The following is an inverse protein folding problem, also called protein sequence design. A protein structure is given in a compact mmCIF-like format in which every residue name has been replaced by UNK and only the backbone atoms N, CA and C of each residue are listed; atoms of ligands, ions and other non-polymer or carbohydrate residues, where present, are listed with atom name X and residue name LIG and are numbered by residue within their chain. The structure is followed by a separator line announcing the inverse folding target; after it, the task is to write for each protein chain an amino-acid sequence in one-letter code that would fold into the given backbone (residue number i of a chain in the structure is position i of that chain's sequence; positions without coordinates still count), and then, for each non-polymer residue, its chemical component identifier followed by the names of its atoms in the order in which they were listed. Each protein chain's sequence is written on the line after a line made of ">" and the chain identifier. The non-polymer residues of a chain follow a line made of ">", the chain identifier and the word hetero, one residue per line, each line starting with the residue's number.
data_IF_589277350073
#
_entry.id   IF_589277350073
#
_cell.length_a   1.000
_cell.length_b   1.000
_cell.length_c   1.000
_cell.angle_alpha   90.00
_cell.angle_beta   90.00
_cell.angle_gamma   90.00
#
_symmetry.space_group_name_H-M   'P 1'
#
loop_
_entity.id
_entity.type
_entity.pdbx_description
1 polymer ?
#
# COMPACT_ATOMS: atom_id res chain seq x y z
N UNK A 1 18.03 11.57 57.65
CA UNK A 1 17.61 10.21 56.46
C UNK A 1 17.64 10.92 54.66
N UNK A 2 18.52 10.08 54.50
CA UNK A 2 18.82 10.29 52.75
C UNK A 2 17.98 9.96 51.86
N UNK A 3 17.58 10.16 50.68
CA UNK A 3 16.82 9.84 49.20
C UNK A 3 16.68 8.50 49.42
N UNK A 4 17.91 7.75 49.62
CA UNK A 4 18.32 6.62 49.10
C UNK A 4 18.21 5.38 50.43
N UNK A 5 17.96 6.17 51.68
CA UNK A 5 17.72 4.99 52.85
C UNK A 5 15.71 5.07 52.48
N UNK A 6 14.93 6.22 51.83
CA UNK A 6 13.98 5.97 51.77
C UNK A 6 13.61 4.70 50.61
N UNK A 7 14.00 4.62 49.73
CA UNK A 7 13.87 3.94 48.40
C UNK A 7 14.22 2.10 48.74
N UNK A 8 15.32 2.57 49.87
CA UNK A 8 15.52 1.03 50.51
C UNK A 8 14.81 0.54 51.30
N UNK A 9 13.92 1.20 51.80
CA UNK A 9 12.96 0.76 53.01
C UNK A 9 11.88 0.17 52.09
N UNK A 10 11.45 0.81 50.83
CA UNK A 10 10.39 0.69 49.79
C UNK A 10 10.65 -0.38 49.33
N UNK A 11 11.79 -1.25 49.11
CA UNK A 11 11.95 -2.05 48.24
C UNK A 11 11.21 -3.42 49.46
N UNK A 12 12.32 -3.26 50.48
CA UNK A 12 11.81 -4.31 51.71
C UNK A 12 10.44 -4.40 52.33
N UNK A 13 9.80 -3.78 51.73
CA UNK A 13 8.67 -4.48 52.19
C UNK A 13 7.63 -4.40 51.01
N UNK A 14 7.66 -4.73 49.84
CA UNK A 14 7.15 -4.96 48.80
C UNK A 14 5.84 -4.25 48.00
N UNK A 15 5.62 -2.86 48.69
CA UNK A 15 4.58 -2.25 48.96
C UNK A 15 4.10 -1.24 46.97
N UNK A 16 5.30 -0.93 46.44
CA UNK A 16 5.43 0.42 45.78
C UNK A 16 6.37 0.45 44.45
N UNK A 17 6.50 -0.88 43.63
CA UNK A 17 6.96 -1.24 42.43
C UNK A 17 5.57 -1.13 41.52
N UNK A 18 4.28 -0.92 42.21
CA UNK A 18 3.40 -0.14 41.18
C UNK A 18 2.72 1.22 41.15
N UNK A 19 3.67 2.29 41.84
CA UNK A 19 3.54 3.64 42.01
C UNK A 19 3.88 4.56 41.18
N UNK A 20 5.21 3.86 40.59
CA UNK A 20 6.08 4.79 39.29
C UNK A 20 5.90 4.57 37.96
N UNK A 21 4.85 3.70 37.92
CA UNK A 21 4.28 4.02 36.02
C UNK A 21 3.25 5.26 36.09
N UNK A 22 4.57 6.01 35.99
CA UNK A 22 3.93 7.44 35.17
C UNK A 22 2.99 7.06 34.30
N UNK A 23 1.38 6.50 34.03
CA UNK A 23 0.73 6.58 32.91
C UNK A 23 1.41 7.95 32.04
N UNK A 24 2.30 7.76 30.84
CA UNK A 24 2.40 8.45 29.93
C UNK A 24 1.28 8.66 28.98
N UNK A 25 0.35 9.04 28.91
CA UNK A 25 -0.43 9.01 27.70
C UNK A 25 -0.14 9.73 26.59
N UNK A 26 -0.15 8.99 25.76
CA UNK A 26 0.18 9.71 24.30
C UNK A 26 -0.94 10.59 24.02
N UNK A 27 -0.41 12.02 24.10
CA UNK A 27 -1.23 13.75 23.94
C UNK A 27 -1.95 13.09 22.13
N UNK A 28 -2.43 12.51 21.85
CA UNK A 28 -2.63 12.43 20.35
C UNK A 28 -3.47 13.83 20.19
N UNK A 29 -4.16 15.26 20.69
CA UNK A 29 -5.34 15.63 20.12
C UNK A 29 -3.77 17.18 20.13
N UNK A 30 -3.04 16.90 21.35
CA UNK A 30 -1.71 17.82 21.53
C UNK A 30 -1.17 17.93 20.59
N UNK A 31 -1.02 16.53 19.54
CA UNK A 31 0.09 16.37 18.37
C UNK A 31 -0.54 17.25 16.83
N UNK A 32 -1.69 16.58 17.00
CA UNK A 32 -2.64 16.35 15.95
C UNK A 32 -2.72 18.37 16.16
N UNK A 33 -2.89 19.03 16.83
CA UNK A 33 -3.38 20.30 17.00
C UNK A 33 -1.80 21.44 16.48
N UNK A 34 -0.95 20.98 17.24
CA UNK A 34 0.36 21.52 17.01
C UNK A 34 0.97 20.89 15.25
N UNK A 35 0.15 19.94 15.02
CA UNK A 35 0.86 19.41 13.37
C UNK A 35 -0.03 20.43 12.44
N UNK A 36 -0.86 20.55 12.61
CA UNK A 36 -2.27 21.41 11.79
C UNK A 36 -1.77 22.80 11.79
N UNK A 37 -1.60 23.52 13.26
CA UNK A 37 -0.30 24.80 12.73
C UNK A 37 0.34 25.04 11.77
N UNK A 38 1.08 23.91 12.33
CA UNK A 38 2.54 23.75 11.13
C UNK A 38 2.26 23.55 9.32
N UNK A 39 1.11 22.89 9.25
CA UNK A 39 0.54 22.39 8.30
C UNK A 39 -0.90 22.49 7.79
N UNK A 40 -1.45 23.84 7.56
CA UNK A 40 -2.59 24.17 7.25
C UNK A 40 -2.98 23.96 6.47
N UNK A 41 -4.26 23.28 6.57
CA UNK A 41 -4.81 23.29 5.03
C UNK A 41 -4.52 21.39 4.51
N UNK A 42 -3.41 20.65 4.57
CA UNK A 42 -3.11 19.12 4.43
C UNK A 42 -3.95 18.27 5.05
N UNK A 43 -5.82 18.33 4.84
CA UNK A 43 -6.48 17.32 5.31
C UNK A 43 -6.07 16.17 5.50
N UNK A 44 -5.96 15.88 4.23
CA UNK A 44 -5.18 14.10 3.84
C UNK A 44 -4.77 13.54 4.75
N UNK A 45 -3.53 14.56 4.67
CA UNK A 45 -2.22 14.45 5.47
C UNK A 45 -2.36 13.61 7.15
N UNK A 46 -3.42 15.18 7.82
CA UNK A 46 -3.47 15.02 8.78
C UNK A 46 -4.84 13.80 9.62
N UNK A 47 -5.03 13.74 8.68
CA UNK A 47 -6.65 12.71 8.91
C UNK A 47 -5.41 11.24 8.86
N UNK A 48 -4.95 10.73 7.91
CA UNK A 48 -4.05 9.85 7.86
C UNK A 48 -3.29 9.43 9.35
N UNK A 49 -2.70 10.69 9.70
CA UNK A 49 -1.67 10.89 11.04
C UNK A 49 -3.12 10.12 11.99
N UNK A 50 -3.81 10.93 12.26
CA UNK A 50 -4.44 10.87 13.23
C UNK A 50 -5.11 9.40 13.21
N UNK A 51 -5.74 8.50 11.97
CA UNK A 51 -6.08 7.31 11.55
C UNK A 51 -4.93 6.34 12.93
N UNK A 52 -3.67 6.58 12.52
CA UNK A 52 -2.19 5.85 12.70
C UNK A 52 -2.44 5.79 14.40
N UNK A 53 -2.43 7.06 15.06
CA UNK A 53 -2.03 7.44 16.08
C UNK A 53 -3.07 6.93 17.13
N UNK A 54 -4.50 6.91 16.80
CA UNK A 54 -5.36 6.33 17.37
C UNK A 54 -5.16 4.90 17.50
N UNK A 55 -4.38 4.32 16.86
CA UNK A 55 -4.34 2.71 16.70
C UNK A 55 -3.34 2.19 17.51
N UNK A 56 -2.38 3.13 17.23
CA UNK A 56 -1.17 2.89 17.84
C UNK A 56 -1.23 3.13 19.54
N UNK A 57 -1.81 3.84 19.97
CA UNK A 57 -1.71 4.93 21.50
C UNK A 57 -1.61 3.88 22.55
N UNK A 58 -2.22 2.61 22.63
CA UNK A 58 -2.38 1.65 23.33
C UNK A 58 -0.42 1.48 23.61
N UNK A 59 -0.60 0.54 22.32
CA UNK A 59 0.98 0.23 22.67
C UNK A 59 2.09 0.79 22.72
N UNK A 60 2.01 2.39 22.44
CA UNK A 60 3.51 3.83 22.74
C UNK A 60 2.86 3.68 24.23
N UNK A 61 1.76 3.85 24.69
CA UNK A 61 1.64 4.08 26.32
C UNK A 61 2.56 3.20 27.05
N UNK A 62 2.93 1.80 26.69
CA UNK A 62 2.87 0.70 27.20
C UNK A 62 5.48 0.89 27.29
N UNK A 63 5.78 1.96 26.42
CA UNK A 63 6.93 2.39 26.05
C UNK A 63 7.36 3.88 26.32
N UNK A 64 7.66 3.95 27.82
CA UNK A 64 7.91 5.54 28.06
C UNK A 64 9.57 6.09 27.39
N UNK A 65 9.56 4.85 26.77
CA UNK A 65 11.49 5.73 26.48
C UNK A 65 11.08 5.86 24.80
N UNK A 66 9.89 6.07 24.12
CA UNK A 66 9.35 6.55 22.91
C UNK A 66 8.66 8.03 23.11
N UNK A 67 8.48 8.38 24.31
CA UNK A 67 8.53 9.78 24.56
C UNK A 67 9.36 10.40 24.53
N UNK A 68 10.13 10.09 25.42
CA UNK A 68 11.62 10.41 25.97
C UNK A 68 12.61 10.60 24.95
N UNK A 69 12.28 9.56 23.79
CA UNK A 69 12.72 9.81 22.52
C UNK A 69 11.95 11.03 20.97
N UNK A 70 10.79 11.16 21.97
CA UNK A 70 9.83 12.21 20.97
C UNK A 70 9.89 11.23 19.23
N UNK A 71 9.94 10.14 19.48
CA UNK A 71 9.48 8.84 18.38
C UNK A 71 8.39 9.67 17.60
N UNK A 72 7.01 10.10 18.25
CA UNK A 72 5.91 10.44 17.39
C UNK A 72 6.04 11.39 16.73
N UNK A 73 6.74 12.51 17.52
CA UNK A 73 7.18 13.77 16.56
C UNK A 73 7.97 13.85 15.94
N UNK A 74 9.14 12.87 15.45
CA UNK A 74 9.65 12.58 14.55
C UNK A 74 9.17 11.92 13.61
N UNK A 75 8.01 11.09 13.75
CA UNK A 75 7.70 10.12 12.30
C UNK A 75 6.48 10.94 12.15
N UNK A 76 6.06 12.28 12.66
CA UNK A 76 4.66 12.68 11.93
C UNK A 76 5.59 13.29 11.39
N UNK A 77 6.68 14.09 10.77
CA UNK A 77 7.38 14.88 10.24
C UNK A 77 8.25 14.11 8.95
N UNK A 78 8.18 14.28 7.55
CA UNK A 78 8.90 14.40 6.67
C UNK A 78 10.38 14.13 7.21
N UNK A 79 11.56 13.51 6.81
CA UNK A 79 12.87 13.75 6.90
C UNK A 79 13.25 15.29 5.41
N UNK A 80 12.77 15.09 4.32
CA UNK A 80 12.93 16.11 3.67
C UNK A 80 11.90 15.94 2.70
N UNK A 81 11.40 17.20 2.28
CA UNK A 81 10.50 17.42 1.23
C UNK A 81 11.37 18.75 -0.17
N UNK A 82 11.51 17.60 -1.27
CA UNK A 82 11.70 18.71 -2.96
C UNK A 82 10.38 18.40 -3.05
N UNK A 83 10.42 20.41 -3.58
CA UNK A 83 9.67 20.90 -4.20
C UNK A 83 10.43 21.67 -5.34
N UNK A 84 9.82 21.53 -7.15
CA UNK A 84 10.23 21.89 -8.12
C UNK A 84 9.52 22.09 -9.08
N UNK A 85 10.38 22.49 -9.98
CA UNK A 85 10.01 23.18 -11.66
C UNK A 85 9.16 22.06 -12.43
N UNK A 86 8.54 21.66 -13.39
CA UNK A 86 9.09 20.56 -14.95
C UNK A 86 8.51 21.46 -16.00
N UNK A 87 9.31 21.83 -16.11
CA UNK A 87 9.02 22.80 -17.63
C UNK A 87 9.30 21.65 -18.74
N UNK A 88 8.44 21.91 -19.71
CA UNK A 88 8.06 20.79 -20.91
C UNK A 88 7.55 21.17 -21.87
N UNK A 89 7.72 20.95 -23.10
CA UNK A 89 6.93 21.26 -24.68
C UNK A 89 6.69 20.40 -25.44
N UNK A 90 5.32 20.62 -25.58
CA UNK A 90 4.40 20.00 -25.99
C UNK A 90 4.66 19.72 -27.88
N UNK A 91 3.80 19.13 -28.41
CA UNK A 91 4.09 18.64 -29.13
C UNK A 91 3.95 19.51 -30.69
N UNK A 92 3.45 20.74 -30.24
CA UNK A 92 2.88 21.96 -30.93
C UNK A 92 3.57 23.33 -30.57
N UNK A 93 4.54 22.70 -30.25
CA UNK A 93 5.72 24.17 -29.41
C UNK A 93 5.54 24.85 -28.44
N UNK A 94 4.15 24.61 -27.67
CA UNK A 94 3.87 25.10 -26.78
C UNK A 94 4.65 24.98 -24.98
N UNK A 95 5.01 26.01 -24.54
CA UNK A 95 5.84 25.41 -23.40
C UNK A 95 4.33 24.91 -21.83
N UNK A 96 5.11 24.09 -21.41
CA UNK A 96 4.43 24.04 -20.35
C UNK A 96 4.95 23.45 -19.29
N UNK A 97 4.46 24.16 -18.31
CA UNK A 97 4.90 24.16 -16.59
C UNK A 97 4.10 23.64 -15.34
N UNK A 98 4.74 22.50 -15.14
CA UNK A 98 3.87 21.15 -14.11
C UNK A 98 5.30 21.62 -12.86
N UNK A 99 4.53 21.48 -11.56
CA UNK A 99 5.41 20.90 -10.52
C UNK A 99 4.81 19.53 -9.79
N UNK A 100 6.36 19.25 -9.50
CA UNK A 100 7.01 17.92 -9.06
C UNK A 100 7.78 18.00 -8.08
N UNK A 101 7.35 16.89 -7.01
CA UNK A 101 7.71 16.76 -5.79
C UNK A 101 8.23 15.30 -5.61
N UNK A 102 8.83 15.29 -4.74
CA UNK A 102 9.52 13.95 -4.05
C UNK A 102 9.08 14.15 -1.87
N UNK A 103 8.58 13.79 -1.24
CA UNK A 103 8.74 13.08 0.04
C UNK A 103 9.20 11.99 0.38
N UNK A 104 10.57 12.20 1.09
CA UNK A 104 11.30 11.59 1.73
C UNK A 104 11.28 11.28 2.99
N UNK A 105 9.99 10.35 3.43
CA UNK A 105 9.25 10.35 4.67
C UNK A 105 10.30 10.07 6.16
N UNK A 106 10.13 8.76 5.60
CA UNK A 106 11.53 7.56 6.91
C UNK A 106 12.15 7.18 6.18
N UNK A 107 13.59 6.82 6.98
CA UNK A 107 14.61 6.22 6.37
C UNK A 107 14.99 5.20 7.49
N UNK A 108 14.73 5.19 8.38
CA UNK A 108 14.70 4.17 9.74
C UNK A 108 15.00 2.97 9.18
N UNK A 109 14.51 2.29 8.47
CA UNK A 109 14.56 0.52 8.34
C UNK A 109 15.14 0.70 7.17
N UNK A 110 15.43 1.44 6.25
CA UNK A 110 16.09 1.41 4.64
C UNK A 110 15.69 2.60 3.69
N UNK A 111 16.40 2.71 2.77
CA UNK A 111 16.26 4.03 1.34
C UNK A 111 15.15 3.98 1.35
N UNK A 112 14.02 5.36 1.31
CA UNK A 112 13.04 5.58 1.01
C UNK A 112 12.76 4.88 -0.26
N UNK A 113 11.05 4.34 -0.77
CA UNK A 113 10.95 3.56 -1.30
C UNK A 113 9.45 3.91 -1.44
N UNK A 114 8.81 4.17 -2.39
CA UNK A 114 7.79 4.16 -2.95
C UNK A 114 7.43 5.04 -4.54
N UNK A 115 6.31 5.07 -4.91
CA UNK A 115 5.76 5.39 -6.18
C UNK A 115 6.00 6.70 -6.25
N UNK A 116 5.82 7.16 -8.36
CA UNK A 116 5.85 8.68 -8.55
C UNK A 116 4.26 8.59 -9.03
N UNK A 117 3.63 9.50 -8.60
CA UNK A 117 2.32 9.57 -9.62
C UNK A 117 2.19 11.20 -10.08
N UNK A 118 2.16 10.69 -11.75
CA UNK A 118 1.07 11.69 -11.98
C UNK A 118 -0.22 11.76 -12.82
N UNK A 119 -0.64 12.86 -11.90
CA UNK A 119 -2.48 13.08 -11.74
C UNK A 119 -2.46 14.76 -11.66
N UNK A 120 -3.50 15.09 -11.94
CA UNK A 120 -3.57 16.64 -11.82
C UNK A 120 -4.08 16.52 -10.67
N UNK A 121 -4.56 16.05 -9.32
CA UNK A 121 -4.76 16.31 -8.17
C UNK A 121 -3.36 15.97 -7.07
N UNK A 122 -2.40 15.77 -7.51
CA UNK A 122 -0.89 16.16 -7.36
C UNK A 122 -1.11 17.48 -6.28
N UNK A 123 -0.87 17.17 -5.04
CA UNK A 123 -0.41 17.89 -4.29
C UNK A 123 0.42 17.64 -2.99
N UNK A 124 1.04 18.21 -2.23
CA UNK A 124 1.62 18.26 -1.33
C UNK A 124 1.40 17.17 0.18
N UNK A 125 -0.18 17.64 0.27
CA UNK A 125 -0.71 16.91 1.71
C UNK A 125 -0.80 15.73 0.89
N UNK A 126 -1.10 14.95 -0.14
CA UNK A 126 -1.82 13.73 -0.75
C UNK A 126 -0.37 12.85 -0.64
N UNK A 127 0.88 13.75 -0.95
CA UNK A 127 2.02 12.98 -1.05
C UNK A 127 3.14 12.59 -0.15
N UNK A 128 2.85 13.64 1.23
CA UNK A 128 3.04 13.30 2.41
C UNK A 128 1.58 12.33 3.16
N UNK A 129 0.79 12.44 2.98
CA UNK A 129 0.00 10.98 3.32
C UNK A 129 0.12 10.10 2.85
N UNK A 130 0.43 10.15 1.34
CA UNK A 130 0.92 8.43 0.97
C UNK A 130 2.28 7.80 1.18
N UNK A 131 3.71 8.85 1.65
CA UNK A 131 5.14 8.84 2.21
C UNK A 131 4.27 8.34 3.62
N UNK A 132 3.77 9.17 4.64
CA UNK A 132 3.66 8.15 5.74
C UNK A 132 2.97 7.01 5.79
N UNK A 133 2.15 6.42 5.29
CA UNK A 133 1.37 5.51 4.92
C UNK A 133 2.19 4.42 4.37
N UNK A 134 3.12 4.66 3.47
CA UNK A 134 4.17 3.61 2.80
C UNK A 134 5.46 3.32 3.28
N UNK A 135 5.60 4.39 4.91
CA UNK A 135 6.53 3.71 6.27
C UNK A 135 6.07 2.80 6.85
N UNK A 136 4.71 2.63 6.55
CA UNK A 136 4.29 1.41 7.75
C UNK A 136 4.03 0.00 6.89
N UNK A 137 3.49 0.55 5.45
CA UNK A 137 3.42 -0.88 4.70
C UNK A 137 4.83 -1.30 4.14
N UNK A 138 5.87 -0.70 4.09
CA UNK A 138 7.23 -0.89 3.71
C UNK A 138 7.61 -1.38 4.93
N UNK A 139 7.94 -0.77 6.24
CA UNK A 139 7.75 -1.66 7.31
C UNK A 139 7.40 -3.30 7.73
N UNK A 140 6.13 -3.60 6.93
CA UNK A 140 5.62 -5.06 6.89
C UNK A 140 6.17 -5.69 6.49
N UNK A 141 7.13 -5.40 5.30
CA UNK A 141 7.51 -6.36 4.37
C UNK A 141 8.69 -7.40 5.21
N UNK A 142 9.23 -6.83 5.91
CA UNK A 142 10.23 -7.35 6.79
C UNK A 142 11.53 -6.62 5.86
N UNK A 143 11.73 -6.41 4.48
CA UNK A 143 12.31 -5.68 3.51
C UNK A 143 12.92 -4.21 4.00
N UNK A 144 14.29 -4.25 3.99
CA UNK A 144 15.07 -3.31 4.76
C UNK A 144 14.66 -1.87 3.84
N UNK A 145 13.31 -1.63 3.69
CA UNK A 145 12.81 -0.13 3.35
C UNK A 145 12.08 0.77 3.97
N UNK A 146 12.95 2.14 3.92
CA UNK A 146 12.15 3.09 4.13
C UNK A 146 10.93 3.47 3.29
N UNK A 147 10.22 4.76 3.77
CA UNK A 147 9.11 5.39 3.01
C UNK A 147 9.39 6.76 2.58
N UNK A 148 8.61 6.85 1.20
CA UNK A 148 8.59 8.06 0.24
C UNK A 148 7.32 7.93 -0.17
N UNK A 149 7.63 9.05 -1.12
CA UNK A 149 6.37 9.60 -2.56
C UNK A 149 6.69 10.25 -3.01
N UNK A 150 6.29 10.87 -4.43
CA UNK A 150 6.81 11.65 -5.16
C UNK A 150 5.52 11.73 -6.53
N UNK A 151 5.61 12.59 -7.23
CA UNK A 151 5.28 12.94 -8.70
C UNK A 151 5.06 14.05 -8.77
N UNK A 152 3.64 14.33 -9.57
CA UNK A 152 3.65 16.17 -10.12
C UNK A 152 2.06 15.61 -10.66
N UNK A 153 1.26 17.26 -10.81
CA UNK A 153 0.03 17.40 -11.07
C UNK A 153 0.21 17.32 -12.83
N UNK A 154 0.70 16.45 -13.37
CA UNK A 154 0.83 16.29 -15.07
C UNK A 154 -0.35 15.29 -15.30
N UNK A 155 -0.73 15.93 -16.59
CA UNK A 155 -2.17 14.90 -16.98
C UNK A 155 -1.50 14.35 -18.43
N UNK A 156 -1.09 13.06 -17.91
CA UNK A 156 -0.70 12.08 -18.79
C UNK A 156 -1.47 11.58 -19.99
N UNK A 157 -2.80 11.47 -19.40
CA UNK A 157 -4.35 11.09 -20.94
C UNK A 157 -4.21 12.17 -22.19
N UNK A 158 -3.90 11.56 -22.96
CA UNK A 158 -4.31 12.79 -24.75
C UNK A 158 -2.75 12.84 -25.06
N UNK A 159 -1.90 12.73 -23.82
CA UNK A 159 -0.34 13.15 -24.60
C UNK A 159 0.30 12.07 -25.34
N UNK A 160 1.14 12.60 -26.46
CA UNK A 160 1.61 11.70 -26.96
C UNK A 160 2.97 10.82 -26.32
N UNK A 161 3.02 9.99 -26.77
CA UNK A 161 5.04 9.04 -26.18
C UNK A 161 5.50 10.29 -26.19
N UNK A 162 6.11 10.94 -26.69
CA UNK A 162 7.15 11.92 -27.06
C UNK A 162 6.61 13.18 -25.98
N UNK A 163 5.54 13.69 -26.08
CA UNK A 163 5.50 14.79 -24.90
C UNK A 163 5.74 13.56 -23.28
N UNK A 164 5.47 12.72 -23.41
CA UNK A 164 5.71 12.08 -21.79
C UNK A 164 6.83 11.76 -21.72
N UNK A 165 7.53 11.28 -22.60
CA UNK A 165 9.12 11.50 -22.66
C UNK A 165 9.93 12.67 -22.52
N UNK A 166 9.19 13.49 -22.76
CA UNK A 166 10.32 14.89 -23.06
C UNK A 166 10.10 15.48 -21.08
N UNK A 167 8.39 15.05 -20.66
CA UNK A 167 8.23 15.24 -19.24
C UNK A 167 9.13 14.90 -18.31
N UNK A 168 8.79 13.39 -18.44
CA UNK A 168 9.90 12.64 -17.54
C UNK A 168 11.27 13.12 -17.53
N UNK A 169 11.97 13.46 -18.45
CA UNK A 169 13.20 14.03 -18.66
C UNK A 169 13.32 14.93 -17.90
N UNK A 170 12.54 15.97 -18.21
CA UNK A 170 12.52 17.41 -17.55
C UNK A 170 12.57 16.76 -16.07
N UNK A 171 11.09 15.94 -15.39
CA UNK A 171 10.99 16.02 -14.06
C UNK A 171 12.47 15.07 -13.65
N UNK A 172 13.45 14.35 -13.89
CA UNK A 172 14.45 13.53 -13.45
C UNK A 172 15.01 14.61 -13.55
N UNK A 173 15.76 15.58 -14.60
CA UNK A 173 17.11 16.76 -14.69
C UNK A 173 16.60 16.97 -13.09
N UNK A 174 15.89 17.65 -12.20
CA UNK A 174 15.57 18.33 -10.81
C UNK A 174 15.64 16.71 -9.73
N UNK A 175 14.97 16.07 -9.91
CA UNK A 175 15.41 14.62 -9.06
C UNK A 175 16.32 13.55 -9.16
N UNK A 176 17.24 13.60 -9.95
CA UNK A 176 18.32 12.80 -9.89
C UNK A 176 19.27 12.76 -8.60
N UNK A 177 19.63 13.64 -8.43
CA UNK A 177 20.58 13.71 -7.17
C UNK A 177 20.08 13.56 -6.05
N UNK A 178 18.93 13.39 -5.87
CA UNK A 178 17.83 13.24 -4.37
C UNK A 178 17.49 11.69 -4.41
N UNK A 179 17.89 11.00 -5.50
CA UNK A 179 17.49 9.47 -5.75
C UNK A 179 18.74 8.61 -6.07
N UNK A 180 19.03 7.47 -5.80
CA UNK A 180 19.70 6.56 -5.76
C UNK A 180 19.46 4.86 -5.14
N UNK A 181 20.13 3.96 -5.46
CA UNK A 181 19.95 2.43 -5.02
C UNK A 181 19.38 2.61 -3.66
N UNK A 182 20.83 2.98 -3.02
CA UNK A 182 20.90 3.23 -1.39
C UNK A 182 20.14 4.49 -0.61
N UNK A 183 19.45 4.90 -1.30
CA UNK A 183 19.66 6.70 -0.51
C UNK A 183 17.49 6.48 -0.98
N UNK A 184 17.08 6.63 -2.08
CA UNK A 184 16.06 6.54 -2.25
C UNK A 184 15.31 5.90 -3.86
N UNK A 185 14.83 5.03 -3.79
CA UNK A 185 14.02 4.73 -5.16
C UNK A 185 12.82 4.40 -5.22
N UNK A 186 12.45 5.33 -6.03
CA UNK A 186 11.14 5.48 -6.86
C UNK A 186 10.77 4.21 -7.62
N UNK A 187 9.63 4.48 -7.68
CA UNK A 187 8.28 2.88 -8.63
C UNK A 187 7.46 4.43 -9.10
N UNK A 188 6.71 3.15 -10.10
CA UNK A 188 5.47 3.24 -10.52
C UNK A 188 4.44 3.88 -9.55
N UNK A 189 3.34 4.24 -9.78
CA UNK A 189 1.86 4.68 -9.56
C UNK A 189 0.86 4.95 -10.12
N UNK A 190 -0.19 5.63 -10.20
CA UNK A 190 -1.22 6.12 -10.81
C UNK A 190 -0.24 7.26 -12.15
N UNK A 191 -0.57 6.85 -13.25
CA UNK A 191 -0.07 7.73 -14.10
C UNK A 191 1.08 7.31 -14.42
N UNK A 192 2.07 6.00 -14.02
CA UNK A 192 3.86 5.90 -14.10
C UNK A 192 3.79 4.26 -14.19
N UNK A 193 3.56 4.60 -15.31
CA UNK A 193 3.83 2.48 -15.68
C UNK A 193 5.27 2.47 -16.30
N UNK A 194 5.30 0.70 -16.70
CA UNK A 194 6.34 0.32 -17.01
C UNK A 194 6.85 1.38 -18.54
N UNK A 195 6.18 2.34 -19.21
CA UNK A 195 6.60 3.22 -20.13
C UNK A 195 7.37 4.73 -19.25
N UNK A 196 6.37 5.12 -18.80
CA UNK A 196 7.12 6.16 -17.64
C UNK A 196 8.35 5.69 -16.68
N UNK A 197 8.60 4.63 -16.18
CA UNK A 197 9.10 4.60 -15.41
C UNK A 197 10.54 3.82 -16.59
N UNK A 198 10.46 3.76 -17.71
CA UNK A 198 11.72 3.29 -18.91
C UNK A 198 12.25 5.06 -19.21
N UNK A 199 11.16 6.10 -19.21
CA UNK A 199 11.80 6.98 -19.70
C UNK A 199 12.38 8.03 -18.46
N UNK A 200 11.64 7.74 -17.38
CA UNK A 200 12.62 8.43 -16.11
C UNK A 200 13.87 7.73 -15.81
N UNK A 201 14.09 6.38 -15.83
CA UNK A 201 15.28 5.52 -15.48
C UNK A 201 16.32 5.91 -16.92
N UNK A 202 15.75 5.89 -18.13
CA UNK A 202 16.85 6.28 -18.98
C UNK A 202 17.59 7.69 -18.72
N UNK A 203 16.99 8.60 -18.20
CA UNK A 203 17.61 9.85 -18.22
C UNK A 203 18.02 9.71 -16.40
N UNK A 204 17.96 9.07 -15.81
CA UNK A 204 18.64 8.67 -14.71
C UNK A 204 19.95 8.59 -14.83
N UNK A 205 19.80 7.26 -15.44
CA UNK A 205 21.33 6.48 -15.89
C UNK A 205 22.22 7.33 -16.87
N UNK A 206 21.77 8.53 -17.86
CA UNK A 206 22.37 9.11 -18.19
C UNK A 206 23.02 10.48 -17.47
N UNK A 207 22.49 11.13 -16.90
CA UNK A 207 22.88 11.84 -15.61
C UNK A 207 23.44 11.68 -14.75
N UNK A 208 23.35 10.54 -14.12
CA UNK A 208 24.08 9.36 -13.16
C UNK A 208 24.97 8.92 -13.52
N UNK A 209 25.27 8.38 -14.84
CA UNK A 209 26.50 7.87 -15.65
C UNK A 209 26.48 6.83 -14.73
N UNK A 210 25.23 6.03 -14.37
CA UNK A 210 25.62 4.64 -13.71
C UNK A 210 24.00 3.73 -14.00
N UNK A 211 24.71 2.50 -13.69
CA UNK A 211 23.00 1.14 -13.74
C UNK A 211 22.87 0.36 -12.89
N UNK A 212 22.08 1.33 -11.81
CA UNK A 212 22.02 0.58 -10.80
C UNK A 212 20.57 0.85 -10.41
N UNK A 213 20.14 -0.08 -9.06
CA UNK A 213 18.59 -0.38 -8.98
C UNK A 213 17.71 0.60 -8.62
N UNK A 214 18.08 2.07 -9.07
CA UNK A 214 17.18 3.21 -8.37
C UNK A 214 16.17 2.99 -9.95
N UNK A 215 15.06 3.23 -9.13
CA UNK A 215 13.82 3.38 -9.81
C UNK A 215 13.56 1.81 -9.83
N UNK A 216 12.40 1.07 -9.26
CA UNK A 216 11.69 -0.04 -9.84
C UNK A 216 10.18 -0.35 -10.48
N UNK A 217 10.39 -1.28 -10.38
CA UNK A 217 9.01 -1.19 -12.03
C UNK A 217 9.74 -1.28 -13.68
N UNK A 218 11.02 -1.52 -13.75
CA UNK A 218 11.82 -1.77 -14.64
C UNK A 218 11.21 -2.14 -15.68
N UNK A 219 11.80 -2.47 -17.14
CA UNK A 219 11.24 -3.46 -18.39
C UNK A 219 12.56 -4.77 -17.99
N UNK A 220 12.50 -5.47 -18.42
CA UNK A 220 13.10 -6.98 -18.16
C UNK A 220 14.36 -6.66 -18.48
N UNK A 221 14.08 -6.19 -19.66
CA UNK A 221 15.81 -5.96 -20.66
C UNK A 221 16.57 -4.81 -20.16
N UNK A 222 16.50 -4.32 -19.00
CA UNK A 222 17.18 -3.18 -17.84
C UNK A 222 17.07 -3.41 -16.56
N UNK A 223 16.78 -4.31 -15.97
CA UNK A 223 16.85 -4.93 -14.44
C UNK A 223 15.65 -4.64 -14.09
N UNK A 224 14.35 -4.95 -14.64
CA UNK A 224 12.78 -5.52 -14.09
C UNK A 224 12.89 -7.06 -13.11
N UNK A 225 12.40 -7.04 -12.75
CA UNK A 225 11.62 -7.95 -12.15
C UNK A 225 10.35 -8.92 -12.87
N UNK A 226 10.51 -10.00 -12.71
CA UNK A 226 9.36 -10.42 -12.98
C UNK A 226 8.14 -10.50 -12.23
N UNK A 227 7.28 -11.25 -12.53
CA UNK A 227 5.91 -11.21 -11.85
C UNK A 227 5.35 -9.45 -11.26
N UNK A 228 5.93 -8.90 -11.67
CA UNK A 228 5.91 -7.60 -11.15
C UNK A 228 4.38 -7.19 -11.45
N UNK A 229 3.77 -6.73 -12.60
CA UNK A 229 2.50 -6.42 -12.61
C UNK A 229 0.82 -7.11 -11.92
N UNK A 230 1.06 -8.91 -11.37
CA UNK A 230 0.11 -9.41 -10.77
C UNK A 230 0.35 -9.26 -9.47
N UNK A 231 2.01 -8.93 -9.44
CA UNK A 231 2.48 -9.12 -7.58
C UNK A 231 1.41 -8.69 -6.16
N UNK A 232 0.59 -7.51 -6.68
CA UNK A 232 -0.50 -7.52 -6.24
C UNK A 232 -1.06 -7.70 -5.92
N UNK A 233 -1.87 -8.65 -6.84
CA UNK A 233 -3.05 -9.66 -6.74
C UNK A 233 -2.80 -10.73 -6.14
N UNK A 234 -1.35 -11.57 -6.56
CA UNK A 234 -0.72 -12.94 -6.02
C UNK A 234 -0.95 -12.27 -4.80
N UNK A 235 0.00 -11.39 -3.92
CA UNK A 235 0.11 -10.90 -2.21
C UNK A 235 -1.19 -11.14 -1.87
N UNK A 236 -2.14 -10.16 -2.57
CA UNK A 236 -3.36 -10.35 -1.66
C UNK A 236 -3.80 -11.75 -1.26
N UNK A 237 -3.75 -12.63 -2.44
CA UNK A 237 -4.74 -14.05 -2.57
C UNK A 237 -3.25 -14.93 -1.05
N UNK A 238 -2.35 -14.60 -1.10
CA UNK A 238 -1.92 -15.35 -0.17
C UNK A 238 -2.00 -14.80 1.07
N UNK A 239 -2.24 -13.63 1.30
CA UNK A 239 -2.33 -12.62 2.46
C UNK A 239 -3.84 -13.82 3.25
N UNK A 240 -4.62 -13.35 1.90
CA UNK A 240 -6.05 -13.66 2.35
C UNK A 240 -6.50 -15.36 2.86
N UNK A 241 -5.44 -16.46 1.97
CA UNK A 241 -5.70 -17.43 2.20
C UNK A 241 -4.82 -17.86 3.40
N UNK A 242 -4.23 -17.10 3.60
CA UNK A 242 -3.21 -17.25 5.53
C UNK A 242 -4.54 -16.92 6.62
N UNK A 243 -5.29 -15.81 6.43
CA UNK A 243 -6.75 -15.20 6.91
C UNK A 243 -7.72 -16.31 7.36
N UNK A 244 -7.50 -16.93 6.01
CA UNK A 244 -8.84 -18.33 6.32
C UNK A 244 -8.33 -18.76 7.35
N UNK A 245 -6.81 -19.40 6.69
CA UNK A 245 -6.75 -21.00 7.27
C UNK A 245 -6.62 -20.37 8.94
N UNK A 246 -5.91 -19.45 9.28
CA UNK A 246 -6.05 -18.70 10.88
C UNK A 246 -7.56 -19.10 11.33
N UNK A 247 -8.40 -19.03 10.61
CA UNK A 247 -10.11 -19.11 11.24
C UNK A 247 -10.79 -20.39 10.50
N UNK A 248 -9.63 -21.17 10.33
CA UNK A 248 -10.36 -22.97 10.15
C UNK A 248 -10.91 -22.92 8.68
N UNK A 249 -11.04 -22.25 8.21
CA UNK A 249 -11.36 -22.34 6.17
C UNK A 249 -10.16 -22.62 5.34
N UNK A 250 -10.39 -22.96 4.06
CA UNK A 250 -9.97 -22.91 2.57
C UNK A 250 -10.78 -22.51 2.26
N UNK A 251 -9.85 -21.83 1.27
CA UNK A 251 -10.31 -20.91 0.12
C UNK A 251 -10.36 -22.04 -0.93
N UNK A 252 -10.07 -23.34 -1.50
CA UNK A 252 -10.36 -24.05 -2.17
C UNK A 252 -12.44 -24.20 -1.89
N UNK A 253 -13.29 -23.89 -3.12
CA UNK A 253 -14.58 -23.86 -3.98
C UNK A 253 -15.11 -22.59 -2.72
N UNK A 254 -14.13 -21.76 -2.57
CA UNK A 254 -14.95 -20.71 -2.16
C UNK A 254 -15.34 -19.72 -3.17
N UNK A 255 -16.63 -19.06 -3.48
CA UNK A 255 -16.66 -17.97 -3.86
C UNK A 255 -16.40 -16.68 -3.87
N UNK A 256 -15.72 -15.72 -5.16
CA UNK A 256 -14.90 -14.61 -4.87
C UNK A 256 -15.90 -13.81 -5.63
N UNK A 257 -16.13 -12.59 -5.30
CA UNK A 257 -16.53 -11.47 -5.63
C UNK A 257 -14.76 -10.16 -5.58
N UNK A 258 -14.52 -10.10 -6.93
CA UNK A 258 -13.52 -9.02 -7.36
C UNK A 258 -13.86 -7.74 -8.40
N UNK A 259 -13.83 -6.64 -7.46
CA UNK A 259 -13.85 -5.64 -8.22
C UNK A 259 -12.49 -4.82 -9.47
N UNK A 260 -12.93 -3.85 -10.29
CA UNK A 260 -12.06 -3.71 -11.18
C UNK A 260 -11.82 -4.86 -12.10
N UNK A 261 -10.26 -3.74 -13.11
CA UNK A 261 -10.40 -4.62 -14.28
C UNK A 261 -8.27 -4.13 -15.20
N UNK A 262 -7.88 -3.93 -13.65
CA UNK A 262 -6.65 -3.69 -13.60
C UNK A 262 -6.17 -4.98 -13.15
N UNK A 263 -4.27 -4.60 -12.94
CA UNK A 263 -3.21 -5.78 -13.22
C UNK A 263 -3.71 -6.06 -11.91
N UNK A 264 -4.00 -5.31 -10.52
CA UNK A 264 -4.15 -5.66 -9.45
C UNK A 264 -5.23 -6.93 -9.41
N UNK A 265 -6.76 -6.95 -9.99
CA UNK A 265 -7.82 -7.23 -10.19
C UNK A 265 -7.26 -8.76 -11.44
N UNK A 266 -6.36 -8.56 -12.19
CA UNK A 266 -6.17 -9.76 -12.94
C UNK A 266 -5.09 -10.89 -12.34
N UNK A 267 -4.17 -10.03 -10.88
CA UNK A 267 -3.40 -11.35 -10.16
C UNK A 267 -4.29 -11.59 -9.59
N UNK A 268 -5.72 -11.01 -9.03
CA UNK A 268 -6.23 -12.09 -8.06
C UNK A 268 -7.43 -12.73 -8.54
N UNK A 269 -7.68 -12.41 -9.33
CA UNK A 269 -8.52 -13.62 -10.44
C UNK A 269 -7.50 -14.48 -10.80
N UNK A 270 -6.17 -14.47 -11.45
CA UNK A 270 -5.47 -15.60 -11.33
C UNK A 270 -5.06 -16.55 -10.51
N UNK A 271 -4.75 -15.44 -9.36
CA UNK A 271 -3.91 -16.62 -8.15
C UNK A 271 -5.17 -17.17 -7.90
N UNK A 272 -6.36 -16.41 -7.02
CA UNK A 272 -7.68 -16.93 -6.94
C UNK A 272 -7.90 -18.04 -7.33
N UNK A 273 -8.21 -18.00 -8.88
CA UNK A 273 -8.32 -19.44 -9.85
C UNK A 273 -7.34 -20.74 -9.08
N UNK A 274 -6.24 -20.32 -9.40
CA UNK A 274 -5.02 -20.86 -9.08
C UNK A 274 -4.81 -22.14 -7.79
N UNK A 275 -5.47 -21.16 -6.52
CA UNK A 275 -5.60 -21.90 -5.50
C UNK A 275 -7.34 -22.35 -4.91
N UNK A 276 -8.29 -22.88 -6.29
CA UNK A 276 -9.06 -23.18 -6.26
C UNK A 276 -10.71 -22.48 -5.89
N UNK A 277 -10.23 -21.30 -5.83
CA UNK A 277 -11.42 -20.31 -5.78
C UNK A 277 -11.93 -20.42 -7.12
N UNK A 278 -13.38 -19.87 -7.00
CA UNK A 278 -14.33 -19.62 -8.06
C UNK A 278 -14.44 -18.06 -8.10
N UNK A 279 -13.94 -17.20 -8.89
CA UNK A 279 -13.99 -15.69 -9.25
C UNK A 279 -14.94 -15.80 -10.12
N UNK A 280 -16.09 -15.22 -9.22
CA UNK A 280 -17.56 -14.43 -10.07
C UNK A 280 -18.09 -13.58 -10.77
N UNK A 281 -17.03 -12.55 -10.21
CA UNK A 281 -17.45 -11.25 -10.69
C UNK A 281 -16.13 -10.44 -11.21
N UNK A 282 -15.93 -9.67 -11.84
CA UNK A 282 -14.92 -8.49 -12.33
C UNK A 282 -16.30 -7.20 -12.74
N UNK A 283 -15.08 -5.84 -12.19
CA UNK A 283 -16.14 -4.67 -12.67
C UNK A 283 -14.63 -3.68 -13.35
N UNK A 284 -15.32 -3.07 -14.42
CA UNK A 284 -15.43 -1.80 -14.98
C UNK A 284 -15.44 -0.50 -14.47
N UNK A 285 -15.18 0.47 -15.45
CA UNK A 285 -16.15 2.30 -14.92
C UNK A 285 -17.70 2.04 -15.63
N UNK A 286 -17.77 0.64 -16.36
CA UNK A 286 -19.12 0.50 -16.72
C UNK A 286 -20.19 0.01 -15.97
N UNK A 287 -19.51 -0.64 -15.13
CA UNK A 287 -20.42 -1.63 -13.82
C UNK A 287 -19.82 -2.76 -13.86
N UNK A 288 -19.89 -3.79 -13.67
CA UNK A 288 -19.40 -5.59 -13.34
C UNK A 288 -20.31 -6.45 -13.63
N UNK A 289 -19.42 -7.60 -14.06
CA UNK A 289 -19.86 -9.01 -14.67
C UNK A 289 -20.46 -9.76 -13.60
N UNK A 290 -21.19 -10.58 -13.46
CA UNK A 290 -22.03 -11.43 -12.58
C UNK A 290 -21.64 -13.18 -13.42
N UNK A 291 -20.84 -13.75 -13.43
CA UNK A 291 -20.58 -15.07 -13.55
C UNK A 291 -20.91 -15.97 -12.63
N UNK A 292 -22.38 -17.28 -12.99
CA UNK A 292 -21.95 -17.87 -12.06
C UNK A 292 -21.23 -19.16 -12.17
N UNK A 293 -20.85 -19.51 -13.57
CA UNK A 293 -19.98 -20.18 -13.59
C UNK A 293 -18.25 -20.02 -13.47
N UNK A 294 -17.73 -19.19 -13.26
CA UNK A 294 -16.48 -18.13 -12.74
C UNK A 294 -16.09 -17.88 -13.97
N UNK A 295 -15.11 -17.11 -13.62
CA UNK A 295 -14.31 -16.32 -14.99
C UNK A 295 -13.00 -17.24 -14.78
N UNK A 296 -12.55 -18.30 -15.58
CA UNK A 296 -11.41 -18.90 -15.71
C UNK A 296 -11.01 -19.61 -17.11
N UNK A 297 -9.57 -19.46 -17.40
CA UNK A 297 -8.94 -19.93 -18.90
C UNK A 297 -9.61 -19.23 -19.57
N UNK A 298 -10.05 -19.55 -20.83
CA UNK A 298 -10.62 -18.72 -21.88
C UNK A 298 -11.40 -17.05 -21.45
N UNK A 299 -12.05 -17.16 -20.67
CA UNK A 299 -12.85 -16.15 -20.18
C UNK A 299 -11.65 -14.79 -19.55
N UNK A 300 -10.23 -15.29 -19.11
CA UNK A 300 -9.45 -14.75 -18.48
C UNK A 300 -8.56 -14.32 -19.67
N UNK A 301 -8.31 -14.88 -20.48
CA UNK A 301 -7.35 -14.62 -21.61
C UNK A 301 -8.67 -13.07 -22.73
N UNK A 302 -10.04 -13.51 -22.70
CA UNK A 302 -10.62 -12.86 -23.25
C UNK A 302 -10.92 -11.33 -22.87
N UNK A 303 -10.62 -11.27 -21.58
CA UNK A 303 -10.52 -10.32 -20.75
C UNK A 303 -8.96 -9.35 -20.59
N UNK A 304 -8.19 -9.98 -20.69
CA UNK A 304 -6.82 -9.85 -21.23
C UNK A 304 -6.64 -9.08 -22.64
N UNK A 305 -7.07 -9.53 -23.12
CA UNK A 305 -7.26 -9.26 -24.65
C UNK A 305 -8.04 -7.68 -25.04
N UNK A 306 -9.21 -8.12 -24.09
CA UNK A 306 -9.93 -6.91 -24.15
C UNK A 306 -9.12 -5.64 -23.52
N UNK A 307 -8.39 -5.60 -22.34
CA UNK A 307 -8.38 -4.57 -21.91
C UNK A 307 -6.92 -4.47 -23.06
N UNK A 308 -6.19 -4.83 -22.97
CA UNK A 308 -4.83 -4.90 -24.38
C UNK A 308 -5.22 -3.88 -25.48
N UNK A 309 -6.52 -4.39 -26.35
CA UNK A 309 -7.03 -3.13 -27.08
C UNK A 309 -7.38 -1.70 -26.49
N UNK A 310 -7.32 -1.53 -25.23
CA UNK A 310 -7.97 0.19 -25.09
C UNK A 310 -9.09 -0.07 -24.26
N UNK A 311 -10.10 -0.71 -24.15
CA UNK A 311 -11.18 -0.83 -23.68
C UNK A 311 -11.19 -0.96 -22.77
N UNK A 312 -11.57 -0.23 -21.63
CA UNK A 312 -11.78 -0.52 -20.39
C UNK A 312 -13.11 -0.59 -19.57
N UNK A 313 -13.64 -1.21 -20.78
CA UNK A 313 -15.39 -1.84 -20.06
C UNK A 313 -15.30 -3.56 -20.56
N UNK A 314 -16.43 -4.29 -19.59
CA UNK A 314 -16.55 -5.18 -19.05
C UNK A 314 -17.65 -5.75 -19.45
N UNK A 315 -18.50 -4.74 -20.16
CA UNK A 315 -20.07 -5.21 -20.84
C UNK A 315 -19.90 -5.92 -22.21
N UNK A 316 -18.74 -6.19 -23.24
CA UNK A 316 -18.30 -7.01 -24.15
C UNK A 316 -18.34 -8.67 -23.75
N UNK A 317 -17.98 -8.76 -21.93
CA UNK A 317 -18.25 -10.38 -21.74
C UNK A 317 -19.04 -11.28 -22.12
N UNK A 318 -20.28 -10.22 -21.15
CA UNK A 318 -21.91 -11.21 -21.48
C UNK A 318 -22.41 -10.93 -22.80
N UNK A 319 -21.82 -10.44 -23.77
CA UNK A 319 -22.33 -10.56 -25.40
C UNK A 319 -21.35 -11.75 -25.54
N UNK A 320 -20.00 -11.97 -25.11
CA UNK A 320 -19.41 -13.35 -26.01
C UNK A 320 -20.03 -14.36 -24.61
N UNK A 321 -19.93 -14.67 -23.49
CA UNK A 321 -20.45 -15.24 -22.71
C UNK A 321 -21.60 -15.05 -22.02
N UNK A 322 -22.91 -15.95 -22.88
CA UNK A 322 -24.48 -15.82 -22.45
C UNK A 322 -24.88 -16.33 -21.47
N UNK A 323 -24.05 -16.84 -20.21
CA UNK A 323 -24.23 -17.26 -19.22
C UNK A 323 -24.10 -16.18 -17.52
N UNK A 324 -23.31 -15.36 -18.16
CA UNK A 324 -22.68 -14.31 -17.74
C UNK A 324 -23.90 -12.89 -17.89
N UNK A 325 -23.87 -12.21 -16.62
CA UNK A 325 -24.96 -10.45 -16.59
C UNK A 325 -24.12 -9.51 -16.29
N UNK A 326 -24.32 -8.64 -17.13
CA UNK A 326 -24.00 -7.63 -17.12
C UNK A 326 -24.62 -6.74 -16.05
N UNK A 327 -24.24 -5.57 -15.38
CA UNK A 327 -24.89 -5.10 -14.67
C UNK A 327 -24.35 -3.23 -14.58
N UNK A 328 -24.68 -2.55 -15.48
CA UNK A 328 -24.55 -1.04 -15.34
C UNK A 328 -24.09 -0.45 -14.21
N UNK A 329 -23.28 0.40 -14.10
CA UNK A 329 -23.41 1.58 -13.29
C UNK A 329 -23.30 1.44 -11.41
N UNK A 330 -22.95 -0.37 -11.54
CA UNK A 330 -22.79 -0.92 -10.28
C UNK A 330 -21.54 -1.74 -9.85
N UNK A 331 -21.19 -1.70 -8.59
CA UNK A 331 -19.95 -2.40 -7.87
C UNK A 331 -21.19 -3.94 -7.40
N UNK A 332 -19.75 -5.05 -7.18
CA UNK A 332 -20.49 -6.42 -7.47
C UNK A 332 -20.77 -6.68 -5.62
N UNK A 333 -21.11 -5.48 -4.84
CA UNK A 333 -20.98 -6.08 -3.03
C UNK A 333 -22.13 -6.50 -3.48
N UNK A 334 -23.14 -6.29 -3.73
CA UNK A 334 -24.77 -7.13 -3.16
C UNK A 334 -24.81 -8.49 -3.60
N UNK A 335 -23.75 -9.34 -4.14
CA UNK A 335 -23.49 -10.33 -4.75
C UNK A 335 -23.40 -11.01 -3.52
N UNK A 336 -24.06 -12.82 -3.43
CA UNK A 336 -23.85 -13.28 -2.27
C UNK A 336 -22.55 -14.27 -2.61
N UNK A 337 -21.52 -13.75 -1.81
CA UNK A 337 -20.04 -14.54 -2.53
C UNK A 337 -19.51 -14.58 -0.61
N UNK A 338 -18.34 -15.64 -0.94
CA UNK A 338 -17.61 -16.21 0.20
C UNK A 338 -16.69 -15.31 0.73
N UNK A 339 -15.71 -14.24 -0.43
CA UNK A 339 -14.86 -13.32 -0.47
C UNK A 339 -15.32 -12.33 -0.76
N UNK A 340 -15.10 -10.89 -0.60
CA UNK A 340 -14.86 -9.74 -1.40
C UNK A 340 -13.67 -8.84 -1.07
N UNK A 341 -13.31 -8.85 -2.26
CA UNK A 341 -11.87 -8.47 -2.64
C UNK A 341 -11.97 -7.18 -3.49
N UNK A 342 -11.89 -6.08 -2.45
CA UNK A 342 -11.92 -4.18 -3.47
C UNK A 342 -10.16 -4.57 -4.08
N UNK A 343 -10.37 -4.31 -5.55
CA UNK A 343 -9.07 -4.50 -6.64
C UNK A 343 -9.47 -3.13 -7.53
N UNK A 344 -10.07 -2.35 -7.39
CA UNK A 344 -10.32 -0.88 -8.40
C UNK A 344 -9.45 0.04 -8.03
N UNK A 345 -10.42 0.70 -7.23
CA UNK A 345 -9.84 2.42 -6.68
C UNK A 345 -9.92 2.75 -5.48
N UNK A 346 -10.04 3.44 -4.70
CA UNK A 346 -10.10 4.12 -3.30
C UNK A 346 -11.53 4.26 -3.22
N UNK A 347 -12.24 3.84 -2.15
CA UNK A 347 -13.41 4.22 -1.75
C UNK A 347 -14.44 3.80 -2.07
N UNK A 348 -14.08 2.58 -2.89
CA UNK A 348 -15.27 2.09 -3.72
C UNK A 348 -16.65 0.83 -3.45
N UNK A 349 -16.22 0.64 -1.81
CA UNK A 349 -17.09 0.09 -1.22
C UNK A 349 -17.23 0.94 0.12
N UNK A 350 -18.37 1.20 -0.27
CA UNK A 350 -19.24 2.30 0.90
C UNK A 350 -20.10 1.43 2.18
N UNK A 351 -20.43 2.53 3.08
CA UNK A 351 -21.08 1.58 4.18
C UNK A 351 -22.35 0.26 3.65
N UNK A 352 -23.37 1.12 2.31
CA UNK A 352 -24.26 0.23 2.15
C UNK A 352 -23.72 -0.83 1.80
N UNK A 353 -22.94 -1.03 0.79
CA UNK A 353 -22.28 -2.18 0.55
C UNK A 353 -21.55 -3.07 1.76
N UNK A 354 -20.69 -2.72 2.56
CA UNK A 354 -20.17 -3.55 3.72
C UNK A 354 -21.88 -3.81 4.71
N UNK A 355 -23.01 -3.45 4.54
CA UNK A 355 -24.27 -3.58 4.85
C UNK A 355 -24.60 -4.73 4.56
N UNK A 356 -24.42 -5.03 3.08
CA UNK A 356 -24.79 -6.06 2.35
C UNK A 356 -23.76 -7.31 2.20
N UNK A 357 -22.60 -7.14 2.16
CA UNK A 357 -21.50 -7.94 2.11
C UNK A 357 -21.97 -8.98 4.04
N UNK A 358 -22.08 -7.90 4.92
CA UNK A 358 -22.07 -8.75 6.52
C UNK A 358 -23.38 -9.17 6.12
N UNK A 359 -24.86 -8.80 5.81
CA UNK A 359 -25.96 -9.28 5.71
C UNK A 359 -25.89 -10.79 4.27
N UNK A 360 -24.88 -10.82 3.62
CA UNK A 360 -24.65 -12.20 2.65
C UNK A 360 -23.97 -13.41 3.81
N UNK A 361 -23.31 -12.85 5.03
CA UNK A 361 -22.50 -13.89 5.91
C UNK A 361 -21.17 -14.22 4.56
N UNK A 362 -20.65 -13.00 3.76
CA UNK A 362 -19.63 -12.84 3.32
C UNK A 362 -18.33 -13.41 4.99
N UNK A 363 -17.43 -14.32 3.87
CA UNK A 363 -16.81 -14.85 5.33
C UNK A 363 -15.61 -13.99 5.28
N UNK A 364 -14.96 -13.45 4.25
CA UNK A 364 -13.81 -12.63 4.44
C UNK A 364 -14.00 -11.31 3.37
N UNK A 365 -13.30 -9.94 3.96
CA UNK A 365 -13.42 -9.15 3.04
C UNK A 365 -11.69 -7.87 3.34
N UNK A 366 -11.19 -8.21 2.09
CA UNK A 366 -9.38 -7.84 2.09
C UNK A 366 -9.38 -6.70 1.15
N UNK A 367 -9.35 -5.61 1.31
CA UNK A 367 -8.57 -4.62 0.60
C UNK A 367 -6.87 -4.96 -0.31
N UNK A 368 -7.15 -5.32 -1.89
CA UNK A 368 -6.30 -5.25 -2.34
C UNK A 368 -6.20 -3.89 -3.14
N UNK A 369 -6.89 -3.05 -3.70
CA UNK A 369 -6.75 -1.82 -3.82
C UNK A 369 -6.29 -0.96 -2.67
N UNK A 370 -5.70 0.48 -2.44
CA UNK A 370 -5.29 1.02 -1.85
C UNK A 370 -6.77 1.89 -1.33
N UNK A 371 -7.05 1.42 -0.15
CA UNK A 371 -8.17 2.35 0.62
C UNK A 371 -9.44 1.60 0.07
N UNK A 372 -10.01 0.37 -0.43
CA UNK A 372 -10.93 -0.19 -1.38
C UNK A 372 -12.17 0.52 -0.86
N UNK A 373 -12.41 0.31 0.78
CA UNK A 373 -13.84 0.68 1.52
C UNK A 373 -12.95 2.07 2.25
N UNK A 374 -14.66 2.83 2.29
CA UNK A 374 -14.54 3.81 3.33
C UNK A 374 -14.67 3.91 4.68
N UNK A 375 -14.10 4.46 5.54
CA UNK A 375 -13.94 4.88 6.84
C UNK A 375 -15.34 4.13 7.47
N UNK A 376 -16.65 4.63 7.65
CA UNK A 376 -17.45 4.02 7.56
C UNK A 376 -17.77 2.70 7.20
N UNK A 377 -17.30 2.20 6.43
CA UNK A 377 -17.87 0.30 5.65
C UNK A 377 -16.51 0.25 6.78
N UNK A 378 -15.32 0.59 7.13
CA UNK A 378 -14.39 -0.13 8.09
C UNK A 378 -14.72 -0.63 9.30
N UNK A 379 -15.57 0.51 9.74
CA UNK A 379 -16.13 0.76 11.15
C UNK A 379 -17.13 -0.40 11.43
N UNK A 380 -18.19 -0.15 10.32
CA UNK A 380 -18.82 -1.44 10.30
C UNK A 380 -17.89 -2.44 10.54
N UNK A 381 -17.55 -3.02 9.48
CA UNK A 381 -16.68 -4.56 9.63
C UNK A 381 -15.89 -4.97 10.57
N UNK A 382 -15.18 -3.88 11.68
CA UNK A 382 -15.03 -4.13 12.85
C UNK A 382 -15.62 -4.12 14.05
N UNK A 383 -17.25 -3.53 13.75
CA UNK A 383 -18.12 -3.31 14.86
C UNK A 383 -18.42 -4.60 14.71
N UNK A 384 -18.86 -5.52 13.69
CA UNK A 384 -19.38 -6.86 13.45
C UNK A 384 -18.03 -7.95 14.00
N UNK A 385 -17.23 -7.62 13.96
CA UNK A 385 -16.15 -8.76 13.97
C UNK A 385 -15.90 -9.33 12.62
N UNK A 386 -16.56 -8.90 11.78
CA UNK A 386 -15.86 -9.31 10.22
C UNK A 386 -14.97 -9.87 9.87
N UNK A 387 -14.22 -10.51 9.54
CA UNK A 387 -12.83 -11.03 8.74
C UNK A 387 -12.47 -9.93 7.57
N UNK A 388 -11.56 -8.35 8.05
CA UNK A 388 -11.56 -7.50 7.59
C UNK A 388 -10.10 -7.59 7.33
N UNK A 389 -9.35 -6.73 6.50
CA UNK A 389 -7.94 -6.82 6.47
C UNK A 389 -7.81 -5.63 5.51
N UNK A 390 -6.78 -4.72 6.04
CA UNK A 390 -6.60 -3.54 5.60
C UNK A 390 -5.72 -3.66 4.37
N UNK A 391 -5.96 -2.47 2.68
CA UNK A 391 -4.68 -2.53 2.18
C UNK A 391 -3.80 -2.24 2.32
N UNK A 392 -3.09 -1.92 3.16
CA UNK A 392 -1.59 -1.83 3.66
C UNK A 392 -1.07 -2.98 3.74
N UNK A 393 -1.77 -3.75 4.96
CA UNK A 393 -1.11 -5.50 4.93
C UNK A 393 -1.74 -6.44 3.60
N UNK A 394 -2.79 -6.04 3.11
CA UNK A 394 -2.99 -7.02 1.99
C UNK A 394 -2.13 -6.87 0.45
N UNK A 395 -2.22 -5.44 0.01
CA UNK A 395 -1.52 -5.01 -1.15
C UNK A 395 -0.03 -4.65 -1.12
N UNK A 396 0.61 -5.59 -0.03
CA UNK A 396 2.04 -5.02 0.18
C UNK A 396 2.92 -6.14 -0.98
N UNK A 397 2.23 -6.61 -1.91
CA UNK A 397 2.74 -7.71 -2.80
C UNK A 397 3.58 -6.96 -3.79
N UNK A 398 3.17 -5.79 -4.15
CA UNK A 398 3.72 -5.31 -5.36
C UNK A 398 5.02 -4.28 -4.68
N UNK A 399 4.42 -3.92 -3.53
CA UNK A 399 6.40 -3.21 -2.90
C UNK A 399 7.06 -4.51 -2.68
N UNK A 400 6.72 -5.67 -1.84
CA UNK A 400 7.57 -6.42 -1.36
C UNK A 400 8.19 -7.14 -3.39
N UNK A 401 7.27 -7.38 -4.32
CA UNK A 401 8.54 -7.38 -5.18
C UNK A 401 9.22 -6.27 -5.77
N UNK A 402 9.04 -4.92 -5.35
CA UNK A 402 9.78 -3.98 -5.82
C UNK A 402 11.12 -4.26 -5.47
N UNK A 403 11.02 -4.71 -3.75
CA UNK A 403 11.91 -5.22 -3.03
C UNK A 403 12.67 -5.65 -3.13
N UNK A 404 12.62 -7.09 -3.87
CA UNK A 404 12.95 -8.46 -4.56
C UNK A 404 13.89 -7.57 -6.46
N UNK A 405 13.04 -6.89 -6.42
CA UNK A 405 13.89 -6.15 -7.79
C UNK A 405 15.24 -5.68 -7.69
N UNK A 406 15.02 -4.59 -6.30
CA UNK A 406 16.03 -4.34 -5.60
C UNK A 406 17.24 -5.40 -5.31
N UNK A 407 16.66 -5.98 -4.72
CA UNK A 407 17.55 -6.98 -4.57
C UNK A 407 18.77 -8.12 -5.39
N UNK A 408 17.46 -8.13 -6.41
CA UNK A 408 18.02 -8.58 -7.75
C UNK A 408 19.25 -7.96 -8.18
N UNK A 409 18.78 -6.17 -8.23
CA UNK A 409 19.47 -5.45 -8.92
C UNK A 409 21.11 -4.91 -8.79
N UNK A 410 20.91 -4.97 -6.46
CA UNK A 410 22.12 -5.10 -5.84
C UNK A 410 22.73 -6.20 -6.18
N UNK A 411 22.65 -7.46 -6.51
CA UNK A 411 23.22 -8.80 -6.66
C UNK A 411 23.97 -9.03 -8.29
N UNK A 412 23.37 -8.27 -9.01
CA UNK A 412 23.49 -8.35 -10.93
C UNK A 412 23.43 -9.51 -11.08
N UNK A 413 22.22 -10.09 -10.98
CA UNK A 413 21.03 -10.98 -10.96
C UNK A 413 19.95 -11.09 -11.45
N UNK A 414 19.16 -12.27 -12.23
CA UNK A 414 17.94 -11.87 -12.17
C UNK A 414 17.18 -13.34 -11.93
N UNK A 415 16.12 -13.83 -10.89
CA UNK A 415 15.38 -14.74 -10.32
C UNK A 415 14.36 -15.09 -11.47
N UNK A 416 13.97 -16.38 -11.23
CA UNK A 416 13.16 -17.09 -12.20
C UNK A 416 11.87 -16.91 -11.06
N UNK A 417 10.52 -16.95 -11.92
CA UNK A 417 9.06 -16.39 -11.69
C UNK A 417 8.94 -17.32 -10.62
N UNK A 418 9.30 -18.85 -10.37
CA UNK A 418 8.92 -19.43 -9.37
C UNK A 418 9.80 -18.99 -7.91
N UNK A 419 11.24 -18.55 -7.62
CA UNK A 419 12.04 -17.87 -7.04
C UNK A 419 11.37 -16.53 -6.56
N UNK A 420 10.76 -15.96 -7.28
CA UNK A 420 9.79 -14.53 -6.85
C UNK A 420 8.81 -14.71 -6.35
N UNK A 421 7.97 -15.61 -6.84
CA UNK A 421 6.80 -16.17 -6.19
C UNK A 421 6.56 -16.50 -4.77
N UNK A 422 7.79 -17.47 -4.74
CA UNK A 422 7.64 -18.08 -3.41
C UNK A 422 8.51 -17.26 -2.48
N UNK A 423 9.05 -16.39 -2.65
CA UNK A 423 9.65 -14.91 -1.61
C UNK A 423 8.31 -14.45 -1.41
N UNK A 424 7.95 -13.39 -2.33
CA UNK A 424 6.60 -13.23 -2.31
C UNK A 424 5.35 -14.00 -1.52
N UNK A 425 5.34 -15.24 -1.75
CA UNK A 425 4.82 -15.98 -0.49
C UNK A 425 4.94 -16.08 1.01
N UNK A 426 6.56 -16.04 1.51
CA UNK A 426 6.97 -16.06 2.36
C UNK A 426 6.87 -14.40 3.11
N UNK A 427 7.27 -13.51 2.03
CA UNK A 427 7.06 -12.36 2.60
C UNK A 427 5.31 -11.99 3.26
N UNK A 428 4.35 -12.34 2.52
CA UNK A 428 2.80 -12.09 3.03
C UNK A 428 2.59 -13.06 3.73
N UNK A 429 2.89 -13.95 4.08
CA UNK A 429 2.83 -14.65 5.15
C UNK A 429 3.49 -14.24 6.47
N UNK A 430 4.41 -13.64 6.61
CA UNK A 430 5.25 -12.88 7.36
C UNK A 430 4.47 -11.18 8.06
N UNK A 431 3.65 -11.11 7.01
CA UNK A 431 3.13 -9.85 7.24
C UNK A 431 1.60 -10.21 7.50
N UNK A 432 0.95 -11.08 7.57
CA UNK A 432 -0.17 -11.83 8.18
C UNK A 432 0.47 -12.49 9.16
N UNK A 433 1.32 -13.26 9.75
CA UNK A 433 1.45 -13.43 10.97
C UNK A 433 1.77 -12.17 12.30
N UNK A 434 2.94 -11.16 11.57
CA UNK A 434 2.75 -9.71 12.39
C UNK A 434 1.16 -9.17 12.99
N UNK A 435 0.35 -8.88 12.15
CA UNK A 435 -1.03 -8.70 11.83
C UNK A 435 -1.69 -9.48 13.00
N UNK A 436 -1.60 -10.75 12.95
CA UNK A 436 -2.23 -11.54 14.07
C UNK A 436 -1.41 -11.45 15.67
N UNK A 437 -0.66 -11.53 15.61
CA UNK A 437 0.29 -11.29 16.70
C UNK A 437 0.24 -9.85 17.45
N UNK A 438 -0.04 -8.74 16.88
CA UNK A 438 -0.17 -7.29 17.33
C UNK A 438 -1.67 -6.78 17.10
N UNK A 439 -2.89 -8.00 16.28
CA UNK A 439 -4.06 -7.76 16.70
C UNK A 439 -5.03 -8.67 17.31
N UNK A 440 -4.50 -9.53 17.65
CA UNK A 440 -5.45 -10.42 18.01
C UNK A 440 -6.07 -9.64 20.02
N UNK A 441 -7.34 -10.16 19.93
CA UNK A 441 -8.14 -9.69 20.95
C UNK A 441 -9.20 -10.35 21.30
N UNK A 442 -8.65 -11.22 22.50
CA UNK A 442 -9.51 -12.61 22.32
C UNK A 442 -9.58 -13.57 21.55
N UNK A 443 -10.45 -13.57 20.82
CA UNK A 443 -10.77 -14.91 19.96
C UNK A 443 -11.10 -14.33 18.72
N UNK A 444 -11.00 -12.86 18.47
CA UNK A 444 -11.12 -12.12 17.19
C UNK A 444 -9.75 -11.41 16.99
N UNK A 445 -9.76 -10.92 15.64
CA UNK A 445 -7.99 -10.75 15.15
C UNK A 445 -8.03 -9.51 14.40
N UNK A 446 -8.43 -8.48 14.78
CA UNK A 446 -8.39 -6.82 14.46
C UNK A 446 -7.00 -6.77 13.81
N UNK A 447 -6.99 -7.16 12.21
CA UNK A 447 -6.03 -6.89 11.52
C UNK A 447 -5.99 -5.21 10.63
N UNK A 448 -6.50 -4.09 11.13
CA UNK A 448 -6.36 -3.18 11.17
C UNK A 448 -5.42 -2.50 12.21
N UNK A 449 -5.64 -2.84 13.66
CA UNK A 449 -4.65 -2.60 14.17
C UNK A 449 -3.32 -3.36 14.41
N UNK A 450 -3.50 -4.68 14.16
CA UNK A 450 -2.38 -5.07 14.07
C UNK A 450 -1.48 -4.34 12.90
N UNK A 451 -1.64 -4.38 11.81
CA UNK A 451 -0.73 -3.60 10.64
C UNK A 451 -0.49 -3.01 11.06
N UNK A 452 -1.26 -1.66 11.90
CA UNK A 452 -0.45 -0.47 11.99
C UNK A 452 0.56 -0.57 13.19
N UNK A 453 0.01 -1.42 14.19
CA UNK A 453 1.03 -1.55 15.32
C UNK A 453 2.37 -2.35 15.01
N UNK A 454 2.32 -3.30 14.17
CA UNK A 454 3.47 -3.95 13.63
C UNK A 454 4.48 -3.10 12.82
N UNK A 455 4.35 -2.37 11.76
CA UNK A 455 4.30 -1.35 10.88
C UNK A 455 5.40 -0.33 11.99
N UNK A 456 4.11 0.44 13.06
CA UNK A 456 4.95 1.40 13.78
C UNK A 456 6.17 0.69 14.84
N UNK A 457 6.15 -0.15 15.30
CA UNK A 457 6.76 -1.19 16.45
C UNK A 457 7.78 -1.42 15.68
N UNK A 458 8.34 -1.51 14.51
CA UNK A 458 9.50 -1.98 14.03
C UNK A 458 10.18 -0.17 13.74
N UNK A 459 9.44 0.35 13.21
CA UNK A 459 9.59 2.24 12.29
C UNK A 459 10.44 2.50 14.22
N UNK A 460 9.59 2.53 15.48
CA UNK A 460 9.80 2.73 16.39
C UNK A 460 11.22 2.90 16.67
N UNK A 461 11.46 0.72 17.06
CA UNK A 461 12.65 0.26 17.64
C UNK A 461 13.86 0.78 16.62
N UNK A 462 13.69 0.78 15.69
CA UNK A 462 15.00 1.45 14.39
C UNK A 462 15.24 2.52 15.06
N UNK A 463 14.15 3.53 14.64
CA UNK A 463 14.79 5.01 15.12
C UNK A 463 15.43 4.73 16.11
N UNK A 464 14.86 4.06 17.76
CA UNK A 464 15.49 4.06 19.29
C UNK A 464 16.90 3.80 18.88
N UNK A 465 17.04 2.68 18.01
CA UNK A 465 18.19 2.16 17.76
C UNK A 465 19.35 2.72 17.45
N UNK A 466 18.90 3.50 16.17
CA UNK A 466 19.69 4.61 15.57
C UNK A 466 19.74 6.11 16.48
N UNK A 467 19.40 5.80 17.18
CA UNK A 467 19.08 7.69 17.95
C UNK A 467 18.87 8.82 17.79
N UNK A 468 19.49 9.85 17.79
CA UNK A 468 18.58 11.23 17.62
C UNK A 468 19.71 11.44 16.38
N UNK A 469 18.70 11.23 15.16
CA UNK A 469 19.89 11.64 13.41
C UNK A 469 19.00 12.28 12.93
#
# INVERSE_FOLDING_TARGET
>A
MTILEKDFWVIEKGLHLWTFKKYINMKTEEILSSLEAKHPGEKEYLQAVKEVLTSIEGVYNEHPEFEKAKIIERLVEPDRIFTFRVPWVDDQGEVHVNLGYRVQFNNAIGPYKGGLRFHPSVNLSILKFLGFEQTFKNALTTLPMGGGKGGADFVFRGRSDAEVMRFCQSFMLELWRNIGPDTDVPAGDIGVGAREVGYLYGMYKKLAREHTGTLTGKGLEFGGSILRPEATGFGGLYFVNQMLREHGHDIKGKTVAVSGFGNVAWGAVTKATELGAKVVTISGPDGYIYDPAGISGEKINYMLELRASGNDIVAPYADKFKEATFTAGKRPWEQKVDIALPCATQNELNADDARALINNKTLCVAEISNMGCTAEAVDLFLENQQLFAPGKAVNAGGVATSGLEMTQNAMHLSWTAAEVDERLHQIMGSIHEQCVVHGREGDYINYVKGANIAGFMKVARAMMAQGIV
#
